data_IF_072617999835
#
_entry.id   IF_072617999835
#
_cell.length_a   1.000
_cell.length_b   1.000
_cell.length_c   1.000
_cell.angle_alpha   90.00
_cell.angle_beta   90.00
_cell.angle_gamma   90.00
#
_symmetry.space_group_name_H-M   'P 1'
#
loop_
_entity.id
_entity.type
_entity.pdbx_description
1 polymer ?
#
# COMPACT_ATOMS: atom_id res chain seq x y z
N UNK A 1 21.72 -4.51 2.10
CA UNK A 1 20.99 -4.91 0.61
C UNK A 1 20.50 -6.02 -0.35
N UNK A 2 19.54 -5.86 -1.02
CA UNK A 2 18.71 -6.74 -1.48
C UNK A 2 19.53 -8.02 -2.67
N UNK A 3 19.46 -8.81 -3.29
CA UNK A 3 20.17 -9.50 -4.06
C UNK A 3 20.60 -8.45 -5.58
N UNK A 4 19.23 -8.02 -5.99
CA UNK A 4 19.40 -7.31 -6.95
C UNK A 4 19.77 -5.92 -7.17
N UNK A 5 20.29 -5.52 -5.99
CA UNK A 5 21.04 -4.21 -5.93
C UNK A 5 22.37 -4.40 -5.34
N UNK A 6 22.77 -5.44 -5.87
CA UNK A 6 24.21 -6.21 -5.71
C UNK A 6 24.72 -6.43 -4.26
N UNK A 7 23.38 -6.67 -3.24
CA UNK A 7 24.04 -7.27 -1.80
C UNK A 7 23.76 -8.50 -1.52
N UNK A 8 24.53 -8.99 -0.54
CA UNK A 8 24.12 -10.74 -0.52
C UNK A 8 23.14 -11.28 -0.62
N UNK A 9 22.05 -10.64 -0.37
CA UNK A 9 20.83 -11.20 -0.15
C UNK A 9 20.58 -12.14 1.04
N UNK A 10 21.37 -12.15 2.12
CA UNK A 10 21.05 -12.94 3.31
C UNK A 10 19.33 -12.93 3.51
N UNK A 11 19.18 -14.37 3.76
CA UNK A 11 17.93 -14.75 4.67
C UNK A 11 17.46 -14.00 5.41
N UNK A 12 16.04 -13.64 5.92
CA UNK A 12 15.96 -13.14 7.32
C UNK A 12 16.45 -11.54 7.14
N UNK A 13 16.87 -11.06 6.21
CA UNK A 13 17.41 -9.42 6.79
C UNK A 13 16.25 -8.90 5.52
N UNK A 14 15.82 -7.59 6.19
CA UNK A 14 15.17 -6.79 5.12
C UNK A 14 15.55 -6.06 4.81
N UNK A 15 14.78 -5.12 3.73
CA UNK A 15 15.35 -4.05 2.71
C UNK A 15 14.76 -2.77 2.86
N UNK A 16 15.33 -1.72 2.23
CA UNK A 16 14.38 -0.27 2.39
C UNK A 16 12.80 -0.46 1.56
N UNK A 17 13.10 -1.44 0.73
CA UNK A 17 11.62 -1.54 -0.06
C UNK A 17 10.41 -2.16 0.52
N UNK A 18 11.21 -3.24 1.36
CA UNK A 18 10.10 -4.26 2.23
C UNK A 18 9.33 -3.45 3.74
N UNK A 19 10.35 -2.47 4.12
CA UNK A 19 10.17 -1.64 5.22
C UNK A 19 8.99 -0.37 4.67
N UNK A 20 9.64 0.19 3.47
CA UNK A 20 8.37 1.04 3.02
C UNK A 20 7.25 0.42 2.32
N UNK A 21 6.81 -0.79 1.83
CA UNK A 21 6.45 -1.57 1.28
C UNK A 21 4.72 -2.06 3.15
N UNK A 22 5.46 -2.31 4.17
CA UNK A 22 5.45 -2.87 5.19
C UNK A 22 4.42 -1.04 6.00
N UNK A 23 5.18 0.01 5.89
CA UNK A 23 4.81 1.24 6.61
C UNK A 23 3.45 2.08 5.92
N UNK A 24 3.94 1.42 4.11
CA UNK A 24 2.61 2.13 3.23
C UNK A 24 1.44 1.09 3.72
N UNK A 25 1.32 -0.12 3.69
CA UNK A 25 0.39 -1.32 3.71
C UNK A 25 -0.71 -0.63 4.87
N UNK A 26 0.28 -0.57 6.39
CA UNK A 26 -0.35 -0.73 7.64
C UNK A 26 -0.50 1.11 7.62
N UNK A 27 -0.14 2.07 7.01
CA UNK A 27 -0.62 3.90 7.31
C UNK A 27 -1.69 3.49 6.32
N UNK A 28 -2.20 2.76 5.13
CA UNK A 28 -3.32 2.68 4.09
C UNK A 28 -4.25 2.28 5.27
N UNK A 29 -4.40 0.86 5.58
CA UNK A 29 -5.15 0.69 6.30
C UNK A 29 -5.62 1.58 7.26
N UNK A 30 -4.70 2.03 8.49
CA UNK A 30 -5.32 2.82 9.19
C UNK A 30 -6.37 4.36 8.68
N UNK A 31 -5.40 4.70 7.39
CA UNK A 31 -6.32 5.68 6.24
C UNK A 31 -7.75 5.15 6.35
N UNK A 32 -8.04 4.27 5.55
CA UNK A 32 -9.42 3.45 5.19
C UNK A 32 -10.16 3.30 7.11
N UNK A 33 -9.42 2.95 7.95
CA UNK A 33 -10.62 2.66 8.93
C UNK A 33 -10.94 4.06 9.56
N UNK A 34 -9.79 5.07 9.25
CA UNK A 34 -10.34 6.62 9.74
C UNK A 34 -11.31 7.37 8.85
N UNK A 35 -11.50 7.28 7.44
CA UNK A 35 -12.10 7.39 6.44
C UNK A 35 -13.83 7.01 6.45
N UNK A 36 -13.99 5.63 6.76
CA UNK A 36 -15.02 4.91 6.78
C UNK A 36 -16.12 5.45 7.43
N UNK A 37 -15.80 6.02 8.91
CA UNK A 37 -17.44 6.72 9.84
C UNK A 37 -17.63 7.64 8.74
N UNK A 38 -16.35 8.69 8.32
CA UNK A 38 -17.08 10.20 7.59
C UNK A 38 -18.20 9.64 6.60
N UNK A 39 -17.85 8.31 6.06
CA UNK A 39 -18.77 7.92 4.67
C UNK A 39 -19.98 7.07 5.30
N UNK A 40 -20.20 6.90 6.58
CA UNK A 40 -21.14 6.15 6.78
C UNK A 40 -20.87 4.45 6.71
N UNK A 41 -19.47 4.49 6.66
CA UNK A 41 -19.25 2.86 6.06
C UNK A 41 -18.53 2.29 7.22
N UNK A 42 -18.71 0.94 7.81
CA UNK A 42 -18.14 0.39 8.84
C UNK A 42 -17.50 -0.47 8.46
N UNK A 43 -15.77 -0.57 8.90
CA UNK A 43 -14.66 -1.33 8.48
C UNK A 43 -14.86 -2.67 9.06
N UNK A 44 -14.81 -4.31 8.72
CA UNK A 44 -14.65 -5.62 9.57
C UNK A 44 -13.79 -4.98 10.64
N UNK A 45 -13.56 -5.94 11.96
CA UNK A 45 -12.70 -5.40 12.99
C UNK A 45 -11.86 -6.84 13.09
N UNK A 46 -11.93 -7.60 12.19
CA UNK A 46 -11.04 -8.78 12.19
C UNK A 46 -10.08 -8.43 11.14
N UNK A 47 -8.55 -8.62 11.18
CA UNK A 47 -7.42 -8.45 10.75
C UNK A 47 -7.57 -9.32 9.18
N UNK A 48 -8.05 -10.26 9.18
CA UNK A 48 -8.36 -11.39 8.15
C UNK A 48 -9.37 -10.63 6.91
N UNK A 49 -10.13 -10.17 7.55
CA UNK A 49 -10.97 -9.50 6.56
C UNK A 49 -10.87 -8.14 6.19
N UNK A 50 -10.18 -7.08 6.35
CA UNK A 50 -9.49 -6.28 5.77
C UNK A 50 -8.09 -6.42 5.83
N UNK A 51 -7.68 -6.33 4.73
CA UNK A 51 -5.73 -6.62 3.87
C UNK A 51 -5.58 -5.55 3.04
N UNK A 52 -4.54 -4.42 3.34
CA UNK A 52 -3.96 -4.37 2.34
C UNK A 52 -2.55 -4.87 1.94
N UNK A 53 -2.56 -5.25 0.83
CA UNK A 53 -0.88 -5.90 0.34
C UNK A 53 -0.61 -4.42 -0.49
N UNK A 54 0.73 -4.27 -0.12
CA UNK A 54 1.67 -3.46 -0.29
C UNK A 54 2.67 -4.13 -1.40
N UNK A 55 2.77 -4.03 -2.40
CA UNK A 55 4.09 -4.10 -3.30
C UNK A 55 4.82 -3.05 -3.55
N UNK A 56 6.15 -2.89 -3.01
CA UNK A 56 7.45 -1.76 -3.47
C UNK A 56 8.20 -2.74 -4.47
N UNK A 57 8.27 -2.10 -5.63
CA UNK A 57 9.55 -2.14 -6.47
C UNK A 57 10.08 -0.96 -6.98
N UNK A 58 11.49 -1.40 -7.01
CA UNK A 58 12.48 -0.20 -7.28
C UNK A 58 13.20 -0.64 -8.67
N UNK A 59 12.72 0.43 -9.84
CA UNK A 59 12.54 1.04 -10.82
C UNK A 59 13.50 1.71 -11.26
N UNK A 60 13.74 2.09 -12.31
CA UNK A 60 14.78 2.56 -12.60
C UNK A 60 16.18 1.68 -13.29
N UNK A 61 17.58 2.28 -13.41
CA UNK A 61 19.11 2.07 -13.69
C UNK A 61 19.75 2.43 -12.64
N UNK A 62 20.48 1.30 -11.83
CA UNK A 62 21.17 1.36 -10.94
C UNK A 62 22.88 2.08 -11.87
N UNK A 63 23.35 1.54 -13.02
CA UNK A 63 23.89 2.45 -14.09
C UNK A 63 24.37 3.07 -14.08
N UNK A 64 23.36 4.22 -14.52
CA UNK A 64 22.74 5.45 -15.08
C UNK A 64 22.36 6.23 -13.71
N UNK A 65 22.51 5.88 -12.12
CA UNK A 65 22.07 6.39 -11.40
C UNK A 65 20.45 6.76 -10.83
N UNK A 66 19.46 5.99 -12.31
CA UNK A 66 18.20 6.53 -12.37
C UNK A 66 17.43 5.48 -11.56
N UNK A 67 17.34 6.25 -10.04
CA UNK A 67 16.74 5.28 -9.21
C UNK A 67 15.16 5.48 -8.80
N UNK A 68 13.96 4.63 -8.79
CA UNK A 68 13.00 5.57 -8.47
C UNK A 68 11.86 4.15 -8.05
N UNK A 69 11.00 4.33 -7.01
CA UNK A 69 10.06 3.94 -6.61
C UNK A 69 8.44 3.28 -7.44
N UNK A 70 8.20 1.96 -7.28
CA UNK A 70 6.78 2.02 -7.54
C UNK A 70 6.33 1.10 -6.62
N UNK A 71 4.76 1.79 -6.52
CA UNK A 71 4.13 1.46 -5.70
C UNK A 71 2.54 0.32 -5.81
N UNK A 72 2.45 -0.48 -5.78
CA UNK A 72 0.90 -1.36 -6.27
C UNK A 72 -0.08 -1.99 -4.81
N UNK A 73 -0.72 -0.83 -4.42
CA UNK A 73 -1.41 -1.59 -3.08
C UNK A 73 -2.83 -2.36 -4.06
N UNK A 74 -3.00 -3.21 -3.29
CA UNK A 74 -4.03 -4.38 -3.53
C UNK A 74 -5.14 -4.12 -2.20
N UNK A 75 -6.30 -4.00 -2.09
CA UNK A 75 -6.63 -3.81 -0.92
C UNK A 75 -8.13 -4.85 -1.02
N UNK A 76 -8.09 -5.79 -0.65
CA UNK A 76 -8.94 -6.55 -0.20
C UNK A 76 -9.84 -6.77 1.30
N UNK A 77 -11.21 -6.64 1.21
CA UNK A 77 -11.86 -6.15 2.49
C UNK A 77 -13.21 -7.45 2.18
N UNK A 78 -13.39 -8.28 3.09
CA UNK A 78 -14.84 -9.47 3.60
C UNK A 78 -16.01 -8.51 3.82
N UNK A 79 -16.88 -9.20 3.18
CA UNK A 79 -18.26 -8.51 3.71
C UNK A 79 -18.79 -6.92 3.23
N UNK A 80 -17.75 -6.27 2.47
CA UNK A 80 -18.40 -4.32 2.12
C UNK A 80 -18.53 -4.96 0.57
N UNK A 81 -19.65 -4.19 0.34
CA UNK A 81 -20.37 -3.63 -1.46
C UNK A 81 -18.96 -3.01 -1.70
N UNK A 82 -18.77 -3.27 -2.96
CA UNK A 82 -17.60 -2.71 -3.86
C UNK A 82 -17.60 -0.94 -4.10
N UNK A 83 -18.61 -0.83 -4.23
CA UNK A 83 -19.09 0.37 -4.32
C UNK A 83 -18.32 1.43 -3.13
N UNK A 84 -18.74 0.85 -2.09
CA UNK A 84 -18.68 1.31 -0.62
C UNK A 84 -16.88 1.58 -0.31
N UNK A 85 -16.52 -0.20 -0.56
CA UNK A 85 -14.92 -0.10 -0.50
C UNK A 85 -14.37 0.74 -1.50
N UNK A 86 -14.52 1.14 -2.78
CA UNK A 86 -14.06 1.94 -3.59
C UNK A 86 -13.93 3.60 -2.90
N UNK A 87 -15.18 3.88 -2.46
CA UNK A 87 -15.16 5.17 -1.86
C UNK A 87 -14.29 5.39 -0.38
N UNK A 88 -14.07 4.14 0.29
CA UNK A 88 -13.20 4.43 0.93
C UNK A 88 -11.97 4.50 1.00
N UNK A 89 -11.30 3.48 0.16
CA UNK A 89 -10.43 3.54 -0.41
C UNK A 89 -10.21 4.81 -1.16
N UNK A 90 -10.95 5.41 -1.80
CA UNK A 90 -10.57 7.15 -2.79
C UNK A 90 -10.57 8.12 -1.56
N UNK A 91 -11.00 7.84 -0.74
CA UNK A 91 -11.34 8.93 0.92
C UNK A 91 -9.54 8.67 1.44
N UNK A 92 -9.49 7.39 1.69
CA UNK A 92 -7.95 6.80 2.49
C UNK A 92 -6.42 7.35 1.86
N UNK A 93 -6.66 7.42 0.43
CA UNK A 93 -5.86 8.18 -0.64
C UNK A 93 -5.62 9.16 -0.47
N UNK A 94 -6.27 10.18 -0.34
CA UNK A 94 -6.53 11.43 0.02
C UNK A 94 -5.79 12.08 1.43
N UNK A 95 -6.15 11.48 2.38
CA UNK A 95 -5.60 11.02 3.69
C UNK A 95 -4.55 10.89 4.31
N UNK A 96 -3.98 9.26 3.32
CA UNK A 96 -2.63 8.47 4.06
C UNK A 96 -1.81 9.67 3.85
N UNK A 97 -0.49 9.33 5.19
CA UNK A 97 0.49 9.96 5.12
C UNK A 97 1.50 9.44 4.10
N UNK A 98 1.54 8.42 3.84
CA UNK A 98 2.63 8.01 2.67
C UNK A 98 2.26 8.60 1.01
N UNK A 99 0.49 8.43 0.98
CA UNK A 99 0.16 8.60 -0.54
C UNK A 99 0.17 10.21 -0.90
N UNK A 100 0.03 10.95 0.11
CA UNK A 100 0.59 12.25 0.48
C UNK A 100 2.29 12.80 0.35
N UNK A 101 3.03 12.12 0.74
CA UNK A 101 4.07 12.50 0.55
C UNK A 101 5.03 11.85 -0.61
N UNK A 102 4.57 10.64 -1.24
CA UNK A 102 4.85 10.22 -2.60
C UNK A 102 4.00 10.82 -3.54
N UNK A 103 3.24 11.66 -3.12
CA UNK A 103 1.96 12.29 -4.40
C UNK A 103 3.11 12.75 -5.68
N UNK A 104 2.87 12.70 -6.46
CA UNK A 104 3.45 13.21 -7.53
C UNK A 104 4.78 12.61 -8.39
N UNK A 105 5.57 11.85 -6.70
CA UNK A 105 7.23 11.65 -6.95
C UNK A 105 7.00 9.78 -7.51
N UNK A 106 6.29 9.40 -6.83
CA UNK A 106 6.08 7.87 -6.96
C UNK A 106 4.97 7.67 -8.17
N UNK A 107 5.29 6.61 -8.51
CA UNK A 107 3.84 5.84 -9.68
C UNK A 107 3.14 4.62 -8.57
N UNK A 108 2.17 5.08 -8.68
CA UNK A 108 1.29 4.53 -7.04
C UNK A 108 -0.07 3.77 -8.01
N UNK A 109 -0.45 2.76 -8.23
CA UNK A 109 -1.07 2.16 -7.89
C UNK A 109 -2.26 1.27 -6.86
N UNK A 110 -3.60 1.40 -6.96
CA UNK A 110 -4.81 0.79 -5.85
C UNK A 110 -5.73 -0.22 -6.37
N UNK A 111 -5.84 -1.44 -6.11
CA UNK A 111 -7.02 -1.88 -6.53
C UNK A 111 -7.63 -1.96 -5.48
N UNK A 112 -8.71 -2.56 -5.74
CA UNK A 112 -10.07 -3.10 -4.67
C UNK A 112 -10.65 -4.38 -5.04
N UNK A 113 -10.69 -5.10 -4.19
CA UNK A 113 -11.18 -6.55 -4.54
C UNK A 113 -12.02 -6.52 -3.24
N UNK A 114 -13.34 -7.32 -3.29
CA UNK A 114 -14.19 -7.80 -2.20
C UNK A 114 -14.21 -9.07 -2.10
N UNK A 115 -13.61 -9.57 -0.83
CA UNK A 115 -13.50 -10.87 -0.51
C UNK A 115 -15.72 -11.71 0.13
N UNK A 116 -15.40 -12.60 -0.78
CA UNK A 116 -17.01 -13.32 -0.18
C UNK A 116 -16.48 -14.05 1.20
#
# INVERSE_FOLDING_TARGET
>A
MAKALGGSGDAGKTNPEELFAAGYGACFQSAMNAAAPSLGVKMPSKPEDSIVESTVELVGSMKDLDMGLRVQLLVKVRGLAKEDLEKVVHKARQVCPYSRATKDNVFTTVRCETME
#
